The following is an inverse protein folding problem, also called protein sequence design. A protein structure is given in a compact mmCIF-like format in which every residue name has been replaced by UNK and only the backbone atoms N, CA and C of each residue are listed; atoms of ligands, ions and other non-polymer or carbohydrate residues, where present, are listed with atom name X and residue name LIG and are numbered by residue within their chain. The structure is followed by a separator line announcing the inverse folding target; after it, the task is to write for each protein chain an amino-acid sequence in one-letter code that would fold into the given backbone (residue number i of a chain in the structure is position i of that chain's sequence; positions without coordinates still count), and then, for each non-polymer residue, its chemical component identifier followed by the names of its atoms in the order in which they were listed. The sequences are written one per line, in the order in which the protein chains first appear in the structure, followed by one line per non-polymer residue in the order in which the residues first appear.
data_IF_103069126011
#
_entry.id   IF_103069126011
#
_cell.length_a   1.000
_cell.length_b   1.000
_cell.length_c   1.000
_cell.angle_alpha   90.00
_cell.angle_beta   90.00
_cell.angle_gamma   90.00
#
_symmetry.space_group_name_H-M   'P 1'
#
loop_
_entity.id
_entity.type
_entity.pdbx_description
1 polymer ?
#
# COMPACT_ATOMS: atom_id res chain seq x y z
N UNK A 1 -18.73 7.91 -4.99
CA UNK A 1 -19.94 7.49 -5.47
C UNK A 1 -20.53 8.58 -5.23
N UNK A 2 -22.18 8.58 -5.97
CA UNK A 2 -23.03 9.74 -6.33
C UNK A 2 -24.08 9.68 -4.41
N UNK A 3 -23.62 10.31 -4.07
CA UNK A 3 -25.30 10.37 -2.91
C UNK A 3 -26.33 10.47 -3.81
N UNK A 4 -27.34 9.24 -2.70
CA UNK A 4 -28.41 8.83 -3.81
C UNK A 4 -29.65 9.66 -3.43
N UNK A 5 -30.44 10.16 -4.19
CA UNK A 5 -31.47 11.11 -4.27
C UNK A 5 -32.32 10.93 -3.07
N UNK A 6 -32.43 11.57 -2.20
CA UNK A 6 -33.27 12.06 -0.97
C UNK A 6 -34.36 12.19 -0.86
N UNK A 7 -35.40 11.66 -0.62
CA UNK A 7 -36.89 12.10 -0.83
C UNK A 7 -37.55 12.28 0.48
N UNK A 8 -37.88 13.79 -0.03
CA UNK A 8 -38.40 13.87 1.80
C UNK A 8 -40.11 13.06 1.64
N UNK A 9 -40.36 12.70 3.01
CA UNK A 9 -41.69 11.77 3.33
C UNK A 9 -43.08 12.47 2.61
N UNK A 10 -43.40 13.41 2.51
CA UNK A 10 -44.44 14.12 1.98
C UNK A 10 -44.63 14.20 0.43
N UNK A 11 -43.62 13.70 -0.15
CA UNK A 11 -42.86 14.38 -1.96
C UNK A 11 -43.56 13.08 -2.05
N UNK A 12 -43.06 11.37 -1.49
CA UNK A 12 -43.51 10.35 -2.07
C UNK A 12 -44.89 10.24 -1.61
N UNK A 13 -44.99 10.75 -0.86
CA UNK A 13 -46.68 10.53 -0.98
C UNK A 13 -47.77 11.06 -1.38
N UNK A 14 -47.22 11.81 -2.22
CA UNK A 14 -48.15 12.71 -3.55
C UNK A 14 -47.71 11.74 -4.80
N UNK A 15 -46.85 10.85 -4.87
CA UNK A 15 -46.23 10.47 -6.26
C UNK A 15 -47.14 9.45 -6.32
N UNK A 16 -47.00 9.24 -8.00
CA UNK A 16 -47.84 7.95 -8.42
C UNK A 16 -47.36 6.92 -8.20
N UNK A 17 -48.01 5.94 -8.10
CA UNK A 17 -47.64 4.59 -7.86
C UNK A 17 -45.93 3.52 -8.58
N UNK A 18 -46.55 4.11 -9.72
CA UNK A 18 -45.35 3.76 -11.04
C UNK A 18 -43.75 4.49 -10.46
N UNK A 19 -44.19 5.46 -10.26
CA UNK A 19 -43.03 6.42 -9.83
C UNK A 19 -42.28 5.99 -8.66
N UNK A 20 -43.08 5.69 -7.38
CA UNK A 20 -42.82 4.89 -5.91
C UNK A 20 -41.86 3.76 -6.30
N UNK A 21 -42.45 2.70 -7.76
CA UNK A 21 -41.74 1.45 -8.22
C UNK A 21 -40.81 1.90 -8.19
N UNK A 22 -39.96 2.69 -9.10
CA UNK A 22 -39.37 3.09 -9.51
C UNK A 22 -37.97 3.74 -8.37
N UNK A 23 -38.37 4.38 -7.76
CA UNK A 23 -37.88 4.63 -6.47
C UNK A 23 -37.30 3.27 -5.93
N UNK A 24 -37.82 2.77 -5.00
CA UNK A 24 -38.18 1.30 -4.73
C UNK A 24 -37.29 0.16 -5.40
N UNK A 25 -37.21 0.12 -6.69
CA UNK A 25 -36.07 -0.58 -7.81
C UNK A 25 -35.01 -0.11 -7.48
N UNK A 26 -34.69 0.82 -7.90
CA UNK A 26 -33.37 1.78 -7.76
C UNK A 26 -32.66 1.90 -6.29
N UNK A 27 -33.46 1.92 -5.00
CA UNK A 27 -33.03 2.01 -3.65
C UNK A 27 -32.77 0.27 -3.53
N UNK A 28 -32.88 -0.46 -4.01
CA UNK A 28 -32.62 -1.71 -4.05
C UNK A 28 -31.15 -2.03 -4.97
N UNK A 29 -31.28 -1.67 -5.67
CA UNK A 29 -29.66 -1.93 -6.47
C UNK A 29 -28.65 -0.98 -5.47
N UNK A 30 -28.85 0.10 -4.73
CA UNK A 30 -27.93 0.75 -3.73
C UNK A 30 -27.77 0.02 -2.96
N UNK A 31 -29.20 -0.38 -2.62
CA UNK A 31 -28.74 -1.23 -0.64
C UNK A 31 -27.87 -2.02 -1.46
N UNK A 32 -28.24 -3.65 -2.45
CA UNK A 32 -27.41 -4.50 -2.64
C UNK A 32 -25.73 -3.91 -3.69
N UNK A 33 -25.40 -2.93 -3.93
CA UNK A 33 -24.20 -2.29 -3.69
C UNK A 33 -23.69 -2.28 -2.42
N UNK A 34 -23.53 -1.61 -1.76
CA UNK A 34 -23.58 -1.25 -0.05
C UNK A 34 -23.40 -2.41 0.54
N UNK A 35 -24.32 -3.47 -0.01
CA UNK A 35 -23.59 -5.16 0.87
C UNK A 35 -22.45 -5.34 0.30
N UNK A 36 -22.49 -5.79 -0.54
CA UNK A 36 -21.55 -6.34 -1.40
C UNK A 36 -20.13 -5.13 -0.78
N UNK A 37 -19.98 -4.23 -0.85
CA UNK A 37 -18.82 -3.24 -0.52
C UNK A 37 -18.79 -3.47 0.71
N UNK A 38 -19.07 -3.35 1.87
CA UNK A 38 -19.31 -3.68 3.14
C UNK A 38 -19.20 -5.21 3.41
N UNK A 39 -19.52 -6.08 2.98
CA UNK A 39 -18.62 -7.31 2.61
C UNK A 39 -17.09 -7.81 2.31
N UNK A 40 -17.11 -7.13 1.21
CA UNK A 40 -15.70 -6.68 1.06
C UNK A 40 -14.78 -6.28 2.02
N UNK A 41 -14.98 -5.05 2.58
CA UNK A 41 -14.17 -4.09 3.43
C UNK A 41 -13.82 -5.12 4.73
N UNK A 42 -15.35 -5.38 5.17
CA UNK A 42 -15.24 -6.89 6.31
C UNK A 42 -14.52 -7.81 6.26
N UNK A 43 -14.15 -8.05 5.25
CA UNK A 43 -13.41 -9.45 4.58
C UNK A 43 -11.70 -8.79 4.09
N UNK A 44 -11.42 -7.85 3.97
CA UNK A 44 -10.13 -7.14 4.02
C UNK A 44 -9.64 -6.48 5.18
N UNK A 45 -10.99 -6.12 6.31
CA UNK A 45 -10.69 -5.25 7.43
C UNK A 45 -10.51 -6.83 8.97
N UNK A 46 -10.84 -8.14 8.21
CA UNK A 46 -10.99 -8.94 8.94
C UNK A 46 -9.47 -9.72 8.60
N UNK A 47 -8.58 -9.23 8.00
CA UNK A 47 -7.52 -10.51 7.78
C UNK A 47 -6.65 -9.47 8.86
N UNK A 48 -6.45 -9.71 10.19
CA UNK A 48 -4.96 -9.50 10.53
C UNK A 48 -3.77 -9.90 10.48
N UNK A 49 -2.21 -9.93 10.41
CA UNK A 49 -1.65 -9.91 10.03
C UNK A 49 -0.94 -11.54 10.80
N UNK A 50 -2.00 -12.27 11.62
CA UNK A 50 -1.67 -13.07 12.05
C UNK A 50 -2.85 -14.37 11.28
N UNK A 51 -3.75 -13.88 10.19
CA UNK A 51 -4.22 -14.93 9.76
C UNK A 51 -3.74 -14.78 8.20
N UNK A 52 -3.40 -13.48 7.50
CA UNK A 52 -2.89 -13.07 6.16
C UNK A 52 -1.81 -14.19 6.15
N UNK A 53 -1.54 -15.69 5.65
CA UNK A 53 -0.42 -16.09 5.12
C UNK A 53 0.35 -15.34 3.70
N UNK A 54 0.21 -14.40 3.60
CA UNK A 54 0.67 -13.20 2.39
C UNK A 54 2.08 -13.06 3.16
N UNK A 55 3.19 -13.13 2.79
CA UNK A 55 4.35 -12.60 3.02
C UNK A 55 4.46 -11.17 3.01
N UNK A 56 5.22 -10.52 3.81
CA UNK A 56 5.31 -9.26 4.33
C UNK A 56 5.67 -8.63 3.20
N UNK A 57 6.43 -8.96 2.06
CA UNK A 57 6.38 -8.28 1.02
C UNK A 57 5.61 -8.13 -0.54
N UNK A 58 4.24 -8.75 0.17
CA UNK A 58 3.02 -8.44 -1.07
C UNK A 58 2.55 -7.47 -0.65
N UNK A 59 2.63 -6.98 0.70
CA UNK A 59 1.61 -5.92 1.46
C UNK A 59 1.72 -4.40 0.23
N UNK A 60 2.02 -4.59 -0.65
CA UNK A 60 2.31 -3.15 -1.97
C UNK A 60 0.48 -2.75 -1.58
N UNK A 61 -0.55 -2.86 -1.28
CA UNK A 61 -1.70 -2.10 -1.49
C UNK A 61 -1.88 -0.89 -0.71
N UNK A 62 -1.62 0.01 -1.20
CA UNK A 62 -1.75 1.16 -1.38
C UNK A 62 -1.22 2.02 -0.16
N UNK A 63 0.28 1.88 -0.05
CA UNK A 63 0.53 3.45 0.71
C UNK A 63 0.24 4.35 -0.43
N UNK A 64 -0.51 5.52 -0.14
CA UNK A 64 -0.47 6.88 -0.88
C UNK A 64 0.94 6.90 -0.70
N UNK A 65 1.55 7.07 -1.65
CA UNK A 65 2.60 8.69 -1.84
C UNK A 65 2.37 9.72 -1.62
N UNK A 66 1.12 10.40 -1.03
CA UNK A 66 0.96 11.50 -0.78
C UNK A 66 1.91 12.26 0.38
N UNK A 67 3.06 12.63 0.63
CA UNK A 67 3.85 13.25 1.04
C UNK A 67 3.31 14.33 1.29
N UNK A 68 2.33 14.90 2.26
CA UNK A 68 1.81 16.21 2.73
C UNK A 68 3.24 16.82 2.56
N UNK A 69 3.79 17.44 1.23
CA UNK A 69 5.20 18.85 1.63
C UNK A 69 4.30 19.96 3.13
N UNK A 70 3.32 19.94 3.42
CA UNK A 70 3.37 21.21 4.36
C UNK A 70 3.47 20.99 5.68
N UNK A 71 4.37 19.31 6.12
CA UNK A 71 5.07 19.10 7.39
C UNK A 71 6.18 19.64 7.74
N UNK A 72 7.03 19.81 6.12
CA UNK A 72 8.33 20.21 6.55
C UNK A 72 8.56 21.24 7.31
N UNK A 73 8.04 22.00 8.55
CA UNK A 73 8.43 22.59 9.68
C UNK A 73 8.59 22.59 10.96
N UNK A 74 9.30 22.24 11.35
CA UNK A 74 9.52 22.63 12.88
C UNK A 74 9.36 21.69 13.99
N UNK A 75 9.68 20.14 14.19
CA UNK A 75 9.73 19.42 15.64
C UNK A 75 11.08 18.97 15.49
N UNK A 76 12.25 19.03 15.94
CA UNK A 76 13.37 17.69 16.38
C UNK A 76 13.71 17.10 15.26
N UNK A 77 14.57 17.25 14.63
CA UNK A 77 14.97 16.07 13.46
C UNK A 77 15.08 14.60 14.68
N UNK A 78 14.24 13.76 13.93
CA UNK A 78 13.85 12.58 14.12
C UNK A 78 15.07 12.34 14.08
N UNK A 79 16.12 11.88 15.48
CA UNK A 79 17.49 10.84 15.11
C UNK A 79 16.55 9.42 14.42
N UNK A 80 18.27 9.40 13.46
CA UNK A 80 17.81 8.42 12.78
C UNK A 80 18.01 6.97 13.60
N UNK A 81 17.31 6.37 14.46
CA UNK A 81 17.70 5.01 15.31
C UNK A 81 16.45 4.56 15.36
N UNK A 82 16.63 3.35 16.25
CA UNK A 82 15.38 2.79 17.30
C UNK A 82 14.80 3.62 17.81
N UNK A 83 13.41 3.00 18.26
CA UNK A 83 12.74 3.40 19.45
C UNK A 83 13.42 3.75 20.79
N UNK A 84 12.97 5.02 21.38
CA UNK A 84 13.46 5.64 22.37
C UNK A 84 13.53 4.88 23.74
N UNK A 85 14.68 4.75 23.88
CA UNK A 85 14.80 3.51 25.05
C UNK A 85 15.39 1.58 24.80
N UNK A 86 14.97 1.48 23.43
CA UNK A 86 15.32 0.28 22.92
C UNK A 86 16.80 0.71 22.31
N UNK A 87 18.19 0.02 22.54
CA UNK A 87 19.29 0.01 22.44
C UNK A 87 18.80 -1.00 20.86
N UNK A 88 19.42 -0.67 19.95
CA UNK A 88 19.32 -0.69 18.59
C UNK A 88 19.91 -2.18 18.51
N UNK A 89 20.07 -3.35 18.23
CA UNK A 89 20.59 -4.37 18.19
C UNK A 89 21.24 -4.65 16.83
N UNK A 90 21.86 -4.13 16.28
CA UNK A 90 22.85 -3.63 15.01
C UNK A 90 23.27 -5.04 14.36
N UNK A 91 23.82 -5.99 14.05
CA UNK A 91 24.39 -6.56 13.55
C UNK A 91 26.21 -6.47 13.68
N UNK A 92 27.19 -6.48 14.61
CA UNK A 92 28.41 -6.16 14.16
C UNK A 92 29.15 -6.71 12.73
N UNK A 93 27.95 -5.74 11.67
CA UNK A 93 29.40 -6.74 10.58
C UNK A 93 28.52 -8.19 10.28
N UNK A 94 29.70 -8.61 9.38
CA UNK A 94 30.28 -9.64 9.08
C UNK A 94 31.18 -10.19 9.65
N UNK A 95 31.04 -11.22 10.75
CA UNK A 95 32.57 -11.85 11.59
C UNK A 95 33.54 -12.43 10.37
N UNK A 96 34.60 -13.49 10.47
CA UNK A 96 34.93 -14.34 9.52
C UNK A 96 34.12 -14.62 8.41
N UNK A 97 34.56 -13.87 7.16
CA UNK A 97 33.92 -14.40 6.12
C UNK A 97 34.81 -15.74 5.61
N UNK A 98 33.93 -16.75 5.44
CA UNK A 98 34.44 -18.08 5.59
C UNK A 98 34.81 -18.69 3.63
N UNK A 99 34.15 -17.06 2.99
CA UNK A 99 34.62 -17.41 1.27
C UNK A 99 33.93 -16.44 0.65
N UNK A 100 34.74 -15.76 -0.23
CA UNK A 100 34.94 -14.79 -1.52
C UNK A 100 34.33 -15.61 -2.27
N UNK A 101 33.37 -15.29 -3.40
CA UNK A 101 33.32 -15.19 -5.09
C UNK A 101 32.91 -14.14 -5.70
N UNK A 102 33.97 -13.72 -6.28
CA UNK A 102 33.83 -13.15 -7.18
C UNK A 102 33.04 -13.33 -8.22
N UNK A 103 31.38 -12.72 -8.47
CA UNK A 103 30.73 -13.08 -9.43
C UNK A 103 30.97 -12.08 -10.82
N UNK A 104 31.77 -12.72 -11.91
CA UNK A 104 31.83 -11.50 -13.28
C UNK A 104 31.09 -12.20 -14.16
N UNK A 105 30.39 -10.98 -14.96
CA UNK A 105 29.81 -11.58 -16.41
C UNK A 105 30.36 -12.38 -17.30
N UNK A 106 29.63 -12.96 -17.85
CA UNK A 106 30.67 -13.69 -19.05
C UNK A 106 31.31 -13.29 -20.02
N UNK A 107 30.32 -11.85 -20.36
CA UNK A 107 30.12 -10.76 -21.92
C UNK A 107 29.39 -9.79 -21.45
N UNK A 108 29.32 -8.94 -22.07
CA UNK A 108 28.43 -7.36 -21.83
C UNK A 108 27.24 -7.83 -22.46
N UNK A 109 25.74 -7.93 -21.86
CA UNK A 109 24.46 -8.11 -22.48
C UNK A 109 24.32 -7.15 -23.63
N UNK A 110 24.64 -6.13 -23.25
CA UNK A 110 24.35 -5.37 -25.11
C UNK A 110 25.06 -5.66 -26.45
N UNK A 111 26.53 -5.66 -25.90
CA UNK A 111 27.60 -5.86 -26.98
C UNK A 111 28.32 -7.22 -27.41
N UNK A 112 28.01 -8.37 -26.06
CA UNK A 112 29.06 -9.52 -26.01
C UNK A 112 30.68 -9.29 -25.78
N UNK A 113 30.58 -7.80 -25.67
CA UNK A 113 32.45 -7.97 -25.29
C UNK A 113 32.68 -8.45 -24.27
N UNK A 114 33.95 -9.40 -24.15
CA UNK A 114 34.68 -10.03 -23.14
C UNK A 114 35.85 -9.01 -22.84
N UNK A 115 35.75 -7.63 -22.80
CA UNK A 115 37.13 -6.74 -22.52
C UNK A 115 35.95 -5.70 -21.48
N UNK A 116 36.84 -5.63 -20.07
CA UNK A 116 36.52 -5.08 -19.53
C UNK A 116 37.57 -4.22 -18.75
N UNK A 117 37.65 -3.15 -18.95
CA UNK A 117 37.89 -2.12 -18.28
C UNK A 117 37.75 -1.73 -16.83
N UNK A 118 38.99 -1.87 -16.12
CA UNK A 118 38.99 -1.98 -14.82
C UNK A 118 39.33 -0.13 -14.20
N UNK A 119 38.11 0.20 -14.06
CA UNK A 119 37.41 1.66 -12.95
C UNK A 119 38.02 1.27 -11.86
N UNK A 120 39.57 1.92 -11.36
CA UNK A 120 39.81 1.75 -9.87
C UNK A 120 39.04 3.16 -9.25
N UNK A 121 37.67 2.86 -7.99
CA UNK A 121 37.19 3.64 -7.57
C UNK A 121 37.90 3.45 -6.04
N UNK A 122 38.47 4.85 -5.68
CA UNK A 122 39.08 4.94 -4.56
C UNK A 122 38.15 4.76 -3.58
N UNK A 123 37.79 4.64 -2.72
CA UNK A 123 36.88 4.68 -1.75
C UNK A 123 37.84 5.09 -0.24
N UNK A 124 36.77 6.46 0.10
CA UNK A 124 37.18 7.07 0.90
C UNK A 124 37.09 7.13 2.29
#
# INVERSE_FOLDING_TARGET
MKEPPQYEREALENMPVGELVEVIVRQQEWAQQIYEEIERLKAVNNRSSKDSSKPPSSDLIKRSEKIDESKEEEEGKKKAGGQIGHKGKTRKGFNRVDRFETVSPEGCPDCGGASWTEIGVSIR
#
